data_IF_998573006330
#
_entry.id   IF_998573006330
#
_cell.length_a   1.000
_cell.length_b   1.000
_cell.length_c   1.000
_cell.angle_alpha   90.00
_cell.angle_beta   90.00
_cell.angle_gamma   90.00
#
_symmetry.space_group_name_H-M   'P 1'
#
loop_
_entity.id
_entity.type
_entity.pdbx_description
1 polymer ?
#
# COMPACT_ATOMS: atom_id res chain seq x y z
N UNK A 1 19.03 -71.46 33.57
CA UNK A 1 18.44 -71.19 35.13
C UNK A 1 18.08 -70.10 35.79
N UNK A 2 16.64 -70.12 36.29
CA UNK A 2 16.56 -68.97 37.05
C UNK A 2 15.96 -67.09 36.58
N UNK A 3 14.90 -67.04 35.87
CA UNK A 3 13.90 -66.05 36.54
C UNK A 3 14.07 -66.61 37.96
N UNK A 4 13.35 -65.42 39.67
CA UNK A 4 12.64 -64.32 39.23
C UNK A 4 12.95 -63.25 40.28
N UNK A 5 12.80 -62.32 40.26
CA UNK A 5 11.91 -61.59 41.91
C UNK A 5 11.51 -60.38 41.56
N UNK A 6 10.98 -59.88 41.58
CA UNK A 6 10.13 -58.59 41.74
C UNK A 6 10.54 -58.07 43.42
N UNK A 7 10.60 -56.73 43.57
CA UNK A 7 11.22 -55.80 44.45
C UNK A 7 10.24 -54.81 44.22
N UNK A 8 9.08 -53.90 45.77
CA UNK A 8 8.11 -53.44 45.94
C UNK A 8 7.81 -52.15 45.38
N UNK A 9 6.58 -52.11 45.52
CA UNK A 9 5.55 -50.79 45.52
C UNK A 9 5.99 -49.62 46.73
N UNK A 10 6.71 -48.89 45.96
CA UNK A 10 6.34 -47.24 47.46
C UNK A 10 5.72 -46.64 47.33
N UNK A 11 5.03 -46.01 47.95
CA UNK A 11 3.89 -44.95 48.07
C UNK A 11 4.48 -43.60 47.87
N UNK A 12 4.24 -42.59 47.40
CA UNK A 12 4.00 -40.92 47.86
C UNK A 12 4.90 -40.29 48.80
N UNK A 13 5.66 -40.01 48.75
CA UNK A 13 6.11 -38.37 49.71
C UNK A 13 6.76 -37.11 48.87
N UNK A 14 6.37 -36.20 48.56
CA UNK A 14 7.27 -34.91 48.06
C UNK A 14 7.54 -34.84 46.22
N UNK A 15 6.34 -34.41 46.05
CA UNK A 15 6.96 -33.17 44.89
C UNK A 15 6.87 -32.26 45.60
N UNK A 16 7.98 -31.49 44.76
CA UNK A 16 8.55 -29.76 44.81
C UNK A 16 7.82 -29.28 44.29
N UNK A 17 7.70 -28.20 44.77
CA UNK A 17 6.49 -27.22 43.72
C UNK A 17 7.68 -26.51 42.77
N UNK A 18 7.07 -25.92 41.82
CA UNK A 18 8.18 -25.38 41.18
C UNK A 18 8.32 -23.88 41.39
N UNK A 19 9.58 -23.39 41.41
CA UNK A 19 9.82 -22.09 42.04
C UNK A 19 9.47 -21.11 41.10
N UNK A 20 8.59 -20.27 41.35
CA UNK A 20 8.34 -19.47 40.29
C UNK A 20 9.25 -17.90 39.47
N UNK A 21 9.60 -18.51 38.31
CA UNK A 21 10.97 -18.15 37.69
C UNK A 21 10.28 -16.56 37.08
N UNK A 22 10.54 -15.73 37.27
CA UNK A 22 9.84 -14.00 37.18
C UNK A 22 11.38 -14.28 35.84
N UNK A 23 10.12 -13.82 34.95
CA UNK A 23 10.03 -12.76 33.46
C UNK A 23 11.16 -13.94 32.45
N UNK A 24 10.37 -14.07 31.30
CA UNK A 24 11.03 -13.25 30.13
C UNK A 24 9.80 -13.88 28.88
N UNK A 25 8.98 -12.75 28.70
CA UNK A 25 8.41 -12.32 27.09
C UNK A 25 7.48 -11.64 27.10
N UNK A 26 7.55 -10.41 27.28
CA UNK A 26 6.70 -9.11 26.78
C UNK A 26 7.91 -8.85 25.51
N UNK A 27 6.89 -9.88 24.25
CA UNK A 27 6.84 -9.67 22.88
C UNK A 27 6.06 -7.88 22.47
N UNK A 28 7.45 -6.95 22.30
CA UNK A 28 7.33 -5.69 21.85
C UNK A 28 6.88 -5.83 20.46
N UNK A 29 5.79 -6.18 20.05
CA UNK A 29 4.86 -5.46 18.97
C UNK A 29 5.39 -4.36 18.90
N UNK A 30 6.18 -4.42 17.94
CA UNK A 30 7.02 -2.78 17.41
C UNK A 30 5.63 -1.70 16.99
N UNK A 31 5.53 -0.95 17.76
CA UNK A 31 4.46 -0.05 17.97
C UNK A 31 4.42 0.66 16.30
N UNK A 32 3.60 0.41 15.57
CA UNK A 32 3.35 0.88 14.54
C UNK A 32 2.51 1.99 14.45
N UNK A 33 3.29 3.18 15.57
CA UNK A 33 3.20 4.46 15.43
C UNK A 33 3.63 4.94 14.58
N UNK A 34 3.42 5.89 13.86
CA UNK A 34 3.66 7.08 12.91
C UNK A 34 3.64 8.08 13.17
N UNK A 35 3.80 8.86 13.80
CA UNK A 35 3.33 10.23 14.40
C UNK A 35 3.34 11.40 13.59
N UNK A 36 4.48 11.28 12.65
CA UNK A 36 4.55 11.90 11.30
C UNK A 36 3.88 11.44 10.22
N UNK A 37 2.92 10.65 9.91
CA UNK A 37 2.34 10.42 8.79
C UNK A 37 1.54 11.82 8.31
N UNK A 38 1.37 11.67 6.89
CA UNK A 38 0.64 12.80 6.42
C UNK A 38 0.03 12.03 5.46
N UNK A 39 -0.95 12.79 4.96
CA UNK A 39 -1.48 12.46 3.38
C UNK A 39 -0.53 12.82 2.31
N UNK A 40 -0.48 12.51 1.28
CA UNK A 40 0.14 13.46 -0.32
C UNK A 40 -0.24 14.50 -0.35
N UNK A 41 -1.42 14.80 -0.07
CA UNK A 41 -1.71 16.04 -0.30
C UNK A 41 -1.01 17.31 0.85
N UNK A 42 -0.86 17.10 1.95
CA UNK A 42 -0.19 17.88 2.87
C UNK A 42 1.33 17.60 3.43
N UNK A 43 2.08 16.47 2.68
CA UNK A 43 2.88 16.30 2.67
C UNK A 43 3.67 17.53 1.13
N UNK A 44 2.56 17.57 0.08
CA UNK A 44 2.52 18.37 -0.89
C UNK A 44 2.87 19.50 -0.63
N UNK A 45 1.90 20.01 0.42
CA UNK A 45 1.59 21.54 0.84
C UNK A 45 3.02 21.96 1.88
N UNK A 46 3.58 20.90 2.36
CA UNK A 46 4.37 21.44 3.60
C UNK A 46 5.85 21.26 2.80
N UNK A 47 5.83 20.43 1.62
CA UNK A 47 7.26 20.50 0.71
C UNK A 47 7.64 21.73 0.10
N UNK A 48 6.53 22.53 0.32
CA UNK A 48 6.49 23.92 -1.01
C UNK A 48 7.32 23.03 -2.41
N UNK A 49 7.18 24.13 -3.52
CA UNK A 49 7.81 24.01 -4.45
C UNK A 49 9.43 24.27 -4.34
N UNK A 50 10.15 22.31 -4.40
CA UNK A 50 11.30 22.78 -4.01
C UNK A 50 12.52 23.52 -5.51
N UNK A 51 13.61 24.33 -5.17
CA UNK A 51 14.38 25.12 -5.91
C UNK A 51 14.81 24.18 -6.81
N UNK A 52 15.36 23.06 -6.63
CA UNK A 52 15.55 21.90 -7.49
C UNK A 52 15.36 20.32 -7.46
N UNK A 53 15.22 19.69 -8.60
CA UNK A 53 14.60 18.24 -8.30
C UNK A 53 15.25 17.77 -9.27
N UNK A 54 15.80 16.49 -9.03
CA UNK A 54 16.63 15.31 -9.04
C UNK A 54 15.91 13.67 -9.47
N UNK A 55 15.77 13.45 -10.36
CA UNK A 55 14.64 11.97 -10.82
C UNK A 55 15.59 11.05 -11.77
N UNK A 56 15.38 9.98 -11.04
CA UNK A 56 15.51 8.66 -12.33
C UNK A 56 14.47 7.95 -12.79
N UNK A 57 13.83 7.54 -13.61
CA UNK A 57 12.31 7.30 -13.86
C UNK A 57 12.44 6.16 -14.62
N UNK A 58 11.63 5.23 -14.30
CA UNK A 58 11.09 4.33 -14.75
C UNK A 58 12.41 3.10 -14.81
N UNK A 59 13.36 2.86 -13.45
CA UNK A 59 14.51 1.94 -13.70
C UNK A 59 13.87 0.65 -13.92
N UNK A 60 14.11 -0.34 -14.49
CA UNK A 60 13.60 -1.78 -14.94
C UNK A 60 14.45 -2.39 -14.20
N UNK A 61 14.18 -3.42 -13.44
CA UNK A 61 14.18 -5.30 -13.11
C UNK A 61 13.57 -5.74 -13.28
N UNK A 62 14.03 -6.72 -13.25
CA UNK A 62 12.98 -8.10 -12.89
C UNK A 62 13.19 -9.07 -11.34
N UNK A 63 12.66 -8.92 -10.86
CA UNK A 63 12.19 -9.29 -9.39
C UNK A 63 11.27 -10.18 -8.82
N UNK A 64 11.64 -10.94 -7.76
CA UNK A 64 10.81 -12.01 -6.96
C UNK A 64 10.19 -11.05 -5.92
N UNK A 65 9.02 -10.14 -5.82
CA UNK A 65 8.26 -8.99 -5.00
C UNK A 65 6.99 -9.31 -5.53
N UNK A 66 5.95 -9.52 -4.71
CA UNK A 66 4.81 -9.57 -4.20
C UNK A 66 4.17 -10.70 -5.26
N UNK A 67 3.17 -10.20 -5.46
CA UNK A 67 1.89 -11.17 -6.20
C UNK A 67 1.87 -10.94 -7.95
N UNK A 68 1.76 -11.58 -8.43
CA UNK A 68 1.45 -11.76 -9.74
C UNK A 68 -0.07 -11.26 -9.90
N UNK A 69 -0.54 -11.30 -11.05
CA UNK A 69 -2.04 -10.68 -11.60
C UNK A 69 -2.80 -12.20 -11.42
N UNK A 70 -2.05 -13.16 -10.64
CA UNK A 70 -3.08 -14.14 -10.30
C UNK A 70 -2.96 -14.56 -9.00
N UNK A 71 -2.48 -13.42 -8.42
CA UNK A 71 -2.19 -13.71 -6.94
C UNK A 71 -1.32 -14.86 -6.45
N UNK A 72 -0.31 -15.28 -7.33
CA UNK A 72 0.82 -16.23 -6.86
C UNK A 72 1.89 -15.21 -5.88
N UNK A 73 2.56 -15.77 -5.33
CA UNK A 73 3.22 -15.40 -4.61
C UNK A 73 4.81 -16.03 -5.47
N UNK A 74 6.13 -15.35 -4.95
CA UNK A 74 7.25 -15.22 -5.20
C UNK A 74 7.33 -15.66 -6.97
N UNK A 75 7.05 -15.09 -7.74
CA UNK A 75 7.13 -15.09 -9.01
C UNK A 75 8.10 -14.54 -9.66
N UNK A 76 8.79 -14.26 -10.26
CA UNK A 76 9.51 -13.31 -10.90
C UNK A 76 8.68 -12.16 -11.74
N UNK A 77 8.69 -11.42 -11.81
CA UNK A 77 8.02 -9.95 -12.86
C UNK A 77 8.82 -8.84 -13.19
N UNK A 78 8.58 -7.95 -14.33
CA UNK A 78 8.98 -6.95 -14.48
C UNK A 78 8.89 -5.68 -13.06
N UNK A 79 9.57 -4.89 -12.82
CA UNK A 79 9.60 -3.69 -11.89
C UNK A 79 9.77 -2.60 -12.34
N UNK A 80 9.34 -1.21 -12.26
CA UNK A 80 9.90 -0.29 -12.09
C UNK A 80 10.18 0.89 -11.12
N UNK A 81 11.30 1.25 -10.85
CA UNK A 81 11.61 1.63 -9.77
C UNK A 81 11.83 3.28 -10.46
N UNK A 82 11.23 4.24 -9.88
CA UNK A 82 11.30 5.85 -9.68
C UNK A 82 11.77 6.31 -8.38
N UNK A 83 13.02 7.03 -8.53
CA UNK A 83 13.07 7.71 -7.34
C UNK A 83 13.39 8.88 -8.06
N UNK A 84 12.68 10.28 -7.08
CA UNK A 84 12.74 11.63 -7.04
C UNK A 84 13.57 12.13 -6.01
N UNK A 85 14.16 12.96 -5.82
CA UNK A 85 15.05 14.01 -4.80
C UNK A 85 14.62 15.18 -5.01
N UNK A 86 14.33 15.74 -4.39
CA UNK A 86 14.06 17.53 -4.07
C UNK A 86 14.92 17.88 -2.84
N UNK A 87 16.15 19.10 -3.42
CA UNK A 87 17.21 19.73 -2.92
C UNK A 87 15.96 21.19 -2.38
N UNK A 88 17.12 21.02 -1.31
CA UNK A 88 17.11 22.67 -0.26
C UNK A 88 17.25 23.74 -0.58
N UNK A 89 18.60 23.45 -1.81
CA UNK A 89 18.81 24.64 -2.25
C UNK A 89 18.81 24.44 -4.03
N UNK A 90 18.99 25.27 -4.66
CA UNK A 90 19.43 24.95 -6.28
C UNK A 90 20.89 24.60 -6.54
N UNK A 91 20.93 24.45 -7.73
CA UNK A 91 22.26 24.11 -7.96
C UNK A 91 23.55 24.48 -7.89
N UNK A 92 23.49 25.38 -6.89
CA UNK A 92 24.40 26.74 -7.09
C UNK A 92 26.17 25.88 -7.58
N UNK A 93 26.91 25.18 -7.19
CA UNK A 93 28.57 25.00 -7.39
C UNK A 93 28.78 24.65 -8.63
N UNK A 94 27.19 23.17 -8.86
CA UNK A 94 27.18 22.54 -9.86
C UNK A 94 27.73 22.94 -11.18
N UNK A 95 26.24 24.49 -11.66
CA UNK A 95 25.86 25.11 -12.67
C UNK A 95 26.76 26.04 -12.85
N UNK A 96 27.58 26.30 -12.20
CA UNK A 96 28.66 27.46 -12.23
C UNK A 96 29.96 26.88 -12.32
N UNK A 97 30.29 25.52 -11.99
CA UNK A 97 31.70 24.99 -12.27
C UNK A 97 31.43 23.89 -13.44
N UNK A 98 29.99 23.43 -13.46
CA UNK A 98 29.93 22.38 -14.97
C UNK A 98 30.36 21.16 -14.17
N UNK A 99 30.47 21.17 -13.05
CA UNK A 99 31.01 19.36 -12.17
C UNK A 99 29.75 18.94 -11.26
N UNK A 100 29.87 17.83 -10.99
CA UNK A 100 29.12 16.93 -9.66
C UNK A 100 29.87 17.58 -8.67
N UNK A 101 29.69 18.65 -8.06
CA UNK A 101 30.02 19.14 -6.74
C UNK A 101 28.99 18.58 -5.63
N UNK A 102 29.40 19.50 -4.24
CA UNK A 102 28.32 18.76 -3.19
C UNK A 102 27.29 19.84 -3.03
N UNK A 103 26.63 20.42 -4.27
CA UNK A 103 25.59 21.03 -4.36
C UNK A 103 24.33 20.49 -4.82
N UNK A 104 24.94 19.15 -5.86
CA UNK A 104 23.74 18.18 -6.38
C UNK A 104 24.30 16.20 -6.22
N UNK A 105 23.41 15.96 -6.68
CA UNK A 105 23.45 14.28 -6.57
C UNK A 105 23.48 14.12 -7.97
N UNK A 106 24.42 12.88 -8.09
CA UNK A 106 24.88 12.35 -9.60
C UNK A 106 23.95 11.22 -9.52
N UNK A 107 22.83 10.96 -10.58
CA UNK A 107 21.71 10.24 -11.11
C UNK A 107 22.62 9.14 -11.08
N UNK A 108 23.22 8.88 -12.08
CA UNK A 108 23.77 7.89 -12.32
C UNK A 108 24.31 6.93 -11.21
N UNK A 109 25.19 7.43 -9.83
CA UNK A 109 25.33 7.13 -8.79
C UNK A 109 23.91 6.72 -7.78
N UNK A 110 23.04 7.02 -7.99
CA UNK A 110 21.94 7.23 -7.49
C UNK A 110 20.77 5.66 -8.33
N UNK A 111 20.68 5.19 -9.46
CA UNK A 111 20.54 4.55 -10.57
C UNK A 111 21.03 3.37 -10.09
N UNK A 112 22.49 3.22 -9.95
CA UNK A 112 23.66 1.89 -9.24
C UNK A 112 22.80 1.90 -8.34
N UNK A 113 22.84 2.67 -6.93
CA UNK A 113 22.59 2.59 -6.02
C UNK A 113 20.84 1.47 -5.78
N UNK A 114 20.30 2.15 -6.10
CA UNK A 114 18.72 1.76 -6.73
C UNK A 114 18.92 -0.16 -7.05
N UNK A 115 19.64 -0.06 -8.08
CA UNK A 115 19.82 -1.35 -9.02
C UNK A 115 20.53 -2.29 -7.55
N UNK A 116 21.56 -1.92 -7.19
CA UNK A 116 22.41 -2.41 -6.19
C UNK A 116 21.25 -2.98 -4.93
N UNK A 117 20.05 -2.49 -4.44
CA UNK A 117 19.33 -2.48 -3.51
C UNK A 117 18.13 -3.19 -3.99
N UNK A 118 18.49 -3.39 -5.04
CA UNK A 118 17.07 -4.13 -6.11
C UNK A 118 17.85 -5.67 -5.51
N UNK A 119 19.34 -6.22 -6.38
CA UNK A 119 19.57 -6.91 -6.58
C UNK A 119 19.95 -7.47 -4.99
N UNK A 120 20.05 -6.83 -4.11
CA UNK A 120 20.03 -7.43 -2.99
C UNK A 120 19.38 -7.80 -2.13
N UNK A 121 18.12 -7.48 -2.63
CA UNK A 121 16.78 -7.80 -2.32
C UNK A 121 16.43 -8.96 -3.27
N UNK A 122 16.80 -9.33 -4.21
CA UNK A 122 16.45 -10.11 -5.06
C UNK A 122 17.06 -11.38 -4.44
N UNK A 123 18.42 -11.49 -3.77
CA UNK A 123 19.33 -12.40 -3.69
C UNK A 123 18.71 -12.66 -2.21
N UNK A 124 18.29 -11.92 -1.15
CA UNK A 124 17.80 -13.06 0.07
C UNK A 124 16.51 -13.40 -0.54
N UNK A 125 16.54 -14.16 -1.56
CA UNK A 125 15.51 -14.63 -2.18
C UNK A 125 15.15 -15.93 -1.27
N UNK A 126 13.58 -15.64 -1.00
CA UNK A 126 12.74 -16.98 -0.10
C UNK A 126 13.25 -17.14 0.86
N UNK A 127 13.88 -16.80 1.91
CA UNK A 127 14.16 -16.80 3.41
C UNK A 127 12.93 -15.92 3.93
N UNK A 128 12.20 -16.99 4.79
CA UNK A 128 10.80 -16.45 5.17
C UNK A 128 11.29 -15.34 5.79
N UNK A 129 10.25 -14.01 5.99
CA UNK A 129 9.75 -13.18 6.93
C UNK A 129 10.45 -14.05 8.17
N UNK A 130 10.39 -13.10 9.08
CA UNK A 130 10.47 -14.22 10.31
C UNK A 130 8.83 -14.38 10.59
N UNK A 131 7.42 -13.58 9.91
CA UNK A 131 6.35 -13.86 10.09
C UNK A 131 6.28 -15.27 8.58
N UNK A 132 7.17 -15.84 8.17
CA UNK A 132 6.61 -17.09 7.30
C UNK A 132 6.22 -16.29 6.17
N UNK A 133 6.28 -14.59 5.46
CA UNK A 133 5.70 -14.33 4.32
C UNK A 133 7.01 -13.97 3.66
N UNK A 134 6.59 -14.28 2.09
CA UNK A 134 7.17 -13.51 0.98
C UNK A 134 7.55 -12.34 1.09
N UNK A 135 8.56 -12.04 0.33
CA UNK A 135 9.24 -10.65 0.07
C UNK A 135 8.00 -9.37 -0.49
N UNK A 136 7.37 -8.41 0.01
CA UNK A 136 6.24 -7.64 -0.37
C UNK A 136 6.91 -6.00 -0.85
N UNK A 137 6.41 -5.34 -2.13
CA UNK A 137 7.15 -4.19 -2.20
C UNK A 137 7.17 -2.62 -1.46
N UNK A 138 6.71 -2.90 0.19
CA UNK A 138 6.92 -2.24 0.88
C UNK A 138 8.46 -2.77 1.36
N UNK A 139 9.02 -3.44 1.80
CA UNK A 139 10.30 -4.28 2.09
C UNK A 139 11.10 -4.06 0.54
N UNK A 140 11.08 -4.08 -0.48
CA UNK A 140 11.53 -3.27 -1.35
C UNK A 140 11.93 -2.03 -1.57
N UNK A 141 11.12 -1.28 -1.41
CA UNK A 141 11.24 0.31 -0.59
C UNK A 141 11.96 0.54 0.00
N UNK A 142 11.85 -0.17 1.44
CA UNK A 142 12.30 0.35 2.34
C UNK A 142 14.10 -0.12 2.46
N UNK A 143 14.28 -1.36 1.54
CA UNK A 143 15.88 -1.79 1.49
C UNK A 143 16.42 -0.05 0.64
N UNK A 144 15.56 0.03 -0.52
CA UNK A 144 15.73 1.03 -1.39
C UNK A 144 16.07 2.51 -0.60
N UNK A 145 15.42 2.90 0.52
CA UNK A 145 15.34 3.87 1.22
C UNK A 145 17.03 3.86 1.84
N UNK A 146 16.76 2.54 2.93
CA UNK A 146 18.39 2.35 3.26
C UNK A 146 19.34 2.45 2.80
N UNK A 147 19.42 1.80 1.54
CA UNK A 147 21.02 2.20 0.70
C UNK A 147 21.10 3.64 0.53
N UNK A 148 19.89 4.51 -0.46
CA UNK A 148 20.11 5.89 -0.42
C UNK A 148 20.00 7.17 0.56
N UNK A 149 18.86 6.90 1.62
CA UNK A 149 19.01 8.02 2.89
C UNK A 149 19.29 7.03 4.14
N UNK A 150 20.06 6.72 4.60
CA UNK A 150 19.45 5.85 6.23
C UNK A 150 19.76 6.39 7.24
N UNK A 151 19.12 6.24 8.27
CA UNK A 151 18.90 7.28 9.23
C UNK A 151 20.13 7.15 9.82
N UNK A 152 20.18 9.12 10.57
CA UNK A 152 21.17 9.50 11.40
C UNK A 152 21.56 8.05 12.22
N UNK A 153 22.84 8.17 12.00
CA UNK A 153 23.74 7.13 12.55
C UNK A 153 23.63 6.27 12.15
N UNK A 154 23.41 5.22 11.35
CA UNK A 154 23.67 3.93 10.65
C UNK A 154 24.39 3.74 9.90
N UNK A 155 24.64 4.56 9.27
CA UNK A 155 25.92 4.57 8.08
C UNK A 155 26.51 6.07 8.12
N UNK A 156 28.03 6.27 7.82
CA UNK A 156 28.67 7.23 7.50
C UNK A 156 28.46 7.95 6.00
N UNK A 157 28.17 6.51 4.83
CA UNK A 157 28.51 6.76 3.55
C UNK A 157 26.86 6.89 3.26
N UNK A 158 26.18 7.50 3.76
CA UNK A 158 24.78 7.87 3.33
C UNK A 158 25.07 8.57 1.82
N UNK A 159 24.50 7.89 0.71
CA UNK A 159 24.48 8.37 -0.86
C UNK A 159 23.99 9.62 -0.77
N UNK A 160 22.80 10.27 0.18
CA UNK A 160 22.47 11.27 0.02
C UNK A 160 22.24 11.54 1.32
N UNK A 161 23.01 12.98 1.30
CA UNK A 161 22.75 13.87 2.62
C UNK A 161 21.95 14.50 2.90
N UNK A 162 21.20 14.22 3.88
CA UNK A 162 20.13 15.29 4.69
C UNK A 162 20.18 16.40 4.70
N UNK A 163 20.88 16.96 4.97
CA UNK A 163 21.26 18.67 4.95
C UNK A 163 21.04 19.45 3.44
N UNK A 164 21.58 18.06 2.42
CA UNK A 164 21.12 18.57 1.04
C UNK A 164 19.61 18.87 0.63
N UNK A 165 18.81 17.34 1.33
CA UNK A 165 17.59 17.12 0.68
C UNK A 165 16.50 17.60 1.58
N UNK A 166 15.59 17.94 0.78
CA UNK A 166 14.55 18.51 1.05
C UNK A 166 13.12 17.22 1.44
N UNK A 167 13.09 16.73 0.48
CA UNK A 167 12.45 15.18 0.29
C UNK A 167 12.92 14.28 -0.74
N UNK A 168 12.65 12.88 -0.62
CA UNK A 168 13.07 11.69 -1.45
C UNK A 168 11.49 11.02 -1.37
N UNK A 169 11.36 11.05 -2.50
CA UNK A 169 10.06 10.12 -3.08
C UNK A 169 10.38 8.95 -3.87
N UNK A 170 9.90 8.05 -3.58
CA UNK A 170 10.02 6.36 -4.20
C UNK A 170 8.76 5.94 -5.00
N UNK A 171 8.74 5.76 -5.98
CA UNK A 171 7.86 5.20 -6.32
C UNK A 171 7.94 3.12 -7.19
N UNK A 172 7.30 2.49 -6.79
CA UNK A 172 7.58 1.14 -7.31
C UNK A 172 6.46 0.90 -8.03
N UNK A 173 6.59 0.35 -9.33
CA UNK A 173 4.97 0.46 -10.18
C UNK A 173 5.68 -1.31 -10.72
N UNK A 174 4.06 -2.29 -10.27
CA UNK A 174 4.20 -3.63 -10.92
C UNK A 174 3.60 -3.33 -12.45
N UNK A 175 4.05 -3.44 -13.41
CA UNK A 175 2.93 -3.11 -14.40
C UNK A 175 2.32 -4.48 -14.83
N UNK A 176 2.48 -5.49 -14.37
CA UNK A 176 2.00 -7.06 -14.50
C UNK A 176 1.14 -7.90 -13.15
N UNK A 177 0.89 -7.23 -12.46
CA UNK A 177 0.18 -7.20 -11.59
C UNK A 177 -0.93 -7.40 -10.98
N UNK A 178 -1.66 -6.56 -12.28
CA UNK A 178 -3.23 -6.73 -12.37
C UNK A 178 -3.28 -7.46 -13.52
N UNK A 179 -4.65 -7.95 -13.87
CA UNK A 179 -5.07 -8.08 -14.95
C UNK A 179 -5.82 -7.62 -15.65
N UNK A 180 -7.00 -6.24 -15.49
CA UNK A 180 -7.75 -5.83 -16.06
C UNK A 180 -6.88 -3.96 -16.46
N UNK A 181 -5.29 -4.29 -16.14
CA UNK A 181 -5.17 -2.90 -15.77
C UNK A 181 -3.53 -3.39 -17.22
N UNK A 182 -3.61 -1.63 -18.07
CA UNK A 182 -2.22 -1.72 -18.85
C UNK A 182 -0.94 -0.85 -18.05
N UNK A 183 -1.49 -0.62 -16.89
CA UNK A 183 -0.25 0.37 -15.74
C UNK A 183 0.17 -0.41 -14.90
N UNK A 184 -0.55 -1.44 -14.36
CA UNK A 184 -0.75 -2.54 -13.32
C UNK A 184 -0.89 -1.32 -11.78
N UNK A 185 0.20 -1.88 -10.62
CA UNK A 185 -0.35 -1.48 -9.21
C UNK A 185 1.27 -0.59 -9.05
N UNK A 186 1.23 0.77 -8.07
CA UNK A 186 2.24 1.40 -8.16
C UNK A 186 2.32 1.60 -6.84
N UNK A 187 3.27 1.54 -5.99
CA UNK A 187 3.18 2.05 -4.50
C UNK A 187 4.43 3.02 -4.18
N UNK A 188 4.25 4.09 -3.47
CA UNK A 188 4.39 5.76 -3.07
C UNK A 188 5.03 5.52 -2.13
N UNK A 189 6.36 6.12 -1.74
CA UNK A 189 6.74 6.36 0.06
C UNK A 189 7.29 8.06 -0.78
N UNK A 190 7.03 8.82 0.17
CA UNK A 190 7.48 9.95 0.18
C UNK A 190 7.82 10.45 1.80
N UNK A 191 9.16 10.93 1.77
CA UNK A 191 9.40 11.42 3.04
C UNK A 191 10.11 12.94 3.02
N UNK A 192 9.63 13.04 3.96
CA UNK A 192 10.38 15.34 4.04
C UNK A 192 10.68 15.03 4.97
N UNK A 193 12.10 15.55 4.74
CA UNK A 193 13.10 16.13 5.52
C UNK A 193 12.88 17.13 5.91
N UNK A 194 12.58 17.50 7.67
CA UNK A 194 12.26 18.42 8.32
C UNK A 194 14.11 18.79 8.95
N UNK A 195 14.75 19.94 8.61
CA UNK A 195 16.47 20.07 8.92
C UNK A 195 16.24 20.95 10.10
N UNK A 196 15.17 21.71 10.06
CA UNK A 196 14.76 22.27 11.66
C UNK A 196 14.97 21.61 13.01
N UNK A 197 14.17 20.59 12.89
CA UNK A 197 13.66 19.57 14.12
C UNK A 197 14.19 18.48 14.03
N UNK A 198 15.30 18.00 13.02
CA UNK A 198 15.41 16.46 12.66
C UNK A 198 14.33 15.69 12.58
N UNK A 199 12.83 15.90 12.13
CA UNK A 199 11.96 14.91 11.91
C UNK A 199 12.05 14.90 10.59
N UNK A 200 11.09 13.59 10.42
CA UNK A 200 10.87 13.33 9.06
C UNK A 200 9.08 12.97 9.11
N UNK A 201 8.67 13.59 8.12
CA UNK A 201 7.16 13.11 7.85
C UNK A 201 7.37 12.05 6.26
N UNK A 202 6.22 11.33 6.32
CA UNK A 202 5.80 10.35 5.93
C UNK A 202 4.81 10.30 5.16
N UNK A 203 4.77 10.01 4.11
CA UNK A 203 3.40 9.35 3.19
C UNK A 203 3.51 7.95 2.56
N UNK A 204 2.50 6.92 2.46
CA UNK A 204 2.17 6.11 1.53
C UNK A 204 1.60 6.03 0.83
N UNK A 205 1.66 5.54 -0.34
CA UNK A 205 0.13 5.25 -1.09
C UNK A 205 0.11 3.98 -1.90
N UNK A 206 -1.07 3.83 -2.60
CA UNK A 206 -0.81 2.33 -3.16
C UNK A 206 -2.21 2.61 -3.63
N UNK A 207 -1.51 2.77 -5.33
CA UNK A 207 -2.56 3.21 -6.51
C UNK A 207 -2.41 1.80 -7.36
N UNK A 208 -3.70 1.74 -7.75
CA UNK A 208 -4.06 0.84 -9.18
C UNK A 208 -4.55 1.76 -10.32
N UNK A 209 -4.21 2.26 -11.08
CA UNK A 209 -4.09 2.65 -12.39
C UNK A 209 -4.55 2.10 -13.57
N UNK A 210 -5.25 2.61 -14.53
CA UNK A 210 -5.90 2.28 -15.86
C UNK A 210 -6.94 1.01 -15.67
N UNK A 211 -7.49 0.11 -14.73
CA UNK A 211 -8.73 -0.46 -14.68
C UNK A 211 -9.63 -0.63 -15.39
N UNK A 212 -9.56 -1.21 -16.73
CA UNK A 212 -10.39 -1.27 -17.85
C UNK A 212 -11.61 -2.07 -17.52
N UNK A 213 -12.84 -1.87 -17.09
CA UNK A 213 -14.40 -2.67 -16.78
C UNK A 213 -15.47 -2.75 -17.86
N UNK A 214 -15.66 -3.26 -18.31
CA UNK A 214 -16.77 -3.31 -18.68
C UNK A 214 -18.35 -3.06 -17.99
N UNK A 215 -18.78 -1.95 -17.85
CA UNK A 215 -19.74 -1.73 -17.08
C UNK A 215 -21.18 -1.55 -17.93
N UNK A 216 -22.52 -1.70 -17.03
CA UNK A 216 -23.66 -0.88 -17.49
C UNK A 216 -23.96 0.27 -17.15
N UNK A 217 -23.39 1.68 -17.68
CA UNK A 217 -23.80 2.84 -16.79
C UNK A 217 -24.15 3.52 -18.58
N UNK A 218 -24.60 4.20 -17.65
CA UNK A 218 -25.49 5.37 -18.17
C UNK A 218 -27.13 6.07 -18.46
N UNK A 219 -27.29 7.08 -18.48
CA UNK A 219 -28.78 7.47 -18.32
C UNK A 219 -29.67 7.24 -19.79
N UNK A 220 -29.40 7.54 -20.67
CA UNK A 220 -29.84 6.79 -21.61
C UNK A 220 -30.82 5.87 -21.91
N UNK A 221 -31.67 5.35 -22.14
CA UNK A 221 -31.85 3.80 -22.92
C UNK A 221 -31.01 3.19 -23.49
N UNK A 222 -30.66 3.64 -24.79
CA UNK A 222 -29.83 3.52 -25.69
C UNK A 222 -28.17 2.79 -24.92
N UNK A 223 -27.87 3.64 -23.76
CA UNK A 223 -26.66 3.40 -22.74
C UNK A 223 -27.14 1.96 -22.03
N UNK A 224 -28.18 1.69 -21.74
CA UNK A 224 -28.58 0.71 -21.37
C UNK A 224 -28.93 -0.96 -22.01
N UNK A 225 -28.66 -0.80 -23.33
CA UNK A 225 -28.45 -1.55 -23.91
C UNK A 225 -27.24 -2.69 -24.18
N UNK A 226 -25.90 -1.73 -23.71
CA UNK A 226 -24.76 -2.56 -23.44
C UNK A 226 -23.89 -2.06 -22.64
N UNK A 227 -23.00 -3.29 -22.47
CA UNK A 227 -22.18 -1.86 -21.30
C UNK A 227 -20.88 -1.50 -22.41
N UNK A 228 -20.37 -0.52 -21.38
CA UNK A 228 -19.77 0.02 -21.48
C UNK A 228 -18.22 0.30 -21.25
N UNK A 229 -17.08 0.56 -21.85
CA UNK A 229 -15.97 0.89 -21.43
C UNK A 229 -15.83 1.67 -20.14
N UNK A 230 -15.60 1.62 -18.96
CA UNK A 230 -14.91 2.56 -17.68
C UNK A 230 -13.69 2.27 -17.30
N UNK A 231 -12.83 3.32 -17.19
CA UNK A 231 -11.46 3.00 -17.16
C UNK A 231 -11.42 3.52 -15.02
N UNK A 232 -10.94 2.82 -14.45
CA UNK A 232 -11.04 3.44 -13.05
C UNK A 232 -9.26 3.25 -12.71
N UNK A 233 -9.79 4.41 -11.94
CA UNK A 233 -8.33 4.67 -10.82
C UNK A 233 -8.39 4.67 -9.63
N UNK A 234 -7.54 4.28 -8.63
CA UNK A 234 -8.36 3.77 -7.21
C UNK A 234 -6.68 3.91 -6.24
N UNK A 235 -6.45 4.96 -6.14
CA UNK A 235 -5.47 5.19 -4.54
C UNK A 235 -6.03 5.09 -3.21
N UNK A 236 -5.48 4.53 -2.31
CA UNK A 236 -5.22 4.04 -1.27
C UNK A 236 -4.22 4.92 -0.70
N UNK A 237 -4.48 6.31 0.08
CA UNK A 237 -3.72 7.27 0.57
C UNK A 237 -3.27 7.05 1.59
N UNK A 238 -2.12 7.42 2.57
CA UNK A 238 -2.23 6.67 4.10
C UNK A 238 -1.37 5.63 4.36
N UNK A 239 -1.51 4.28 3.26
CA UNK A 239 -1.55 2.66 3.32
C UNK A 239 -0.48 2.55 4.04
N UNK A 240 -0.34 2.32 4.75
CA UNK A 240 0.85 2.07 6.22
C UNK A 240 1.02 0.38 6.00
N UNK A 241 0.49 -0.77 5.62
CA UNK A 241 0.52 -1.99 6.00
C UNK A 241 1.43 -2.70 4.98
N UNK A 242 2.23 -3.39 5.47
CA UNK A 242 3.56 -3.95 4.60
C UNK A 242 3.13 -5.17 3.82
N UNK A 243 1.54 -5.81 3.56
CA UNK A 243 1.03 -6.70 2.55
C UNK A 243 0.40 -5.77 1.53
N UNK A 244 0.66 -6.88 0.49
CA UNK A 244 -0.06 -6.25 -1.13
C UNK A 244 -1.33 -6.64 -0.76
N UNK A 245 -2.12 -6.25 -1.32
CA UNK A 245 -3.43 -6.38 -1.45
C UNK A 245 -4.20 -5.69 -2.72
N UNK A 246 -3.15 -5.58 -3.18
CA UNK A 246 -3.83 -4.82 -4.67
C UNK A 246 -4.74 -5.82 -5.59
N UNK A 247 -4.26 -7.31 -5.13
CA UNK A 247 -5.13 -8.06 -6.38
C UNK A 247 -6.74 -8.55 -5.42
N UNK A 248 -6.66 -8.30 -4.36
CA UNK A 248 -8.47 -8.31 -3.62
C UNK A 248 -8.71 -6.55 -3.71
N UNK A 249 -8.04 -5.74 -3.83
CA UNK A 249 -8.68 -4.83 -4.45
C UNK A 249 -8.58 -4.69 -5.82
N UNK A 250 -8.22 -5.51 -6.81
CA UNK A 250 -8.58 -5.17 -8.21
C UNK A 250 -9.80 -6.12 -8.24
N UNK A 251 -10.01 -7.10 -7.40
CA UNK A 251 -11.34 -8.06 -7.69
C UNK A 251 -12.71 -7.26 -6.82
N UNK A 252 -12.27 -6.71 -5.94
CA UNK A 252 -13.62 -5.97 -5.32
C UNK A 252 -14.02 -4.60 -6.37
N UNK A 253 -13.17 -3.97 -7.29
CA UNK A 253 -13.38 -3.13 -7.42
C UNK A 253 -13.76 -3.68 -9.14
N UNK A 254 -13.26 -4.29 -9.99
CA UNK A 254 -13.74 -5.32 -11.04
C UNK A 254 -15.52 -5.57 -10.87
N UNK A 255 -15.21 -6.79 -9.93
CA UNK A 255 -16.58 -7.37 -9.97
C UNK A 255 -17.56 -6.41 -9.76
N UNK A 256 -17.27 -5.66 -8.76
CA UNK A 256 -19.08 -4.49 -8.10
C UNK A 256 -19.40 -3.47 -9.30
N UNK A 257 -17.87 -3.48 -10.05
CA UNK A 257 -18.15 -1.89 -11.40
C UNK A 257 -18.89 -3.32 -12.64
N UNK A 258 -18.70 -4.41 -12.59
CA UNK A 258 -19.39 -5.11 -14.21
C UNK A 258 -20.39 -5.59 -13.19
N UNK A 259 -20.79 -6.13 -11.78
CA UNK A 259 -22.22 -6.57 -11.51
C UNK A 259 -23.35 -5.15 -11.55
N UNK A 260 -22.54 -4.26 -11.67
CA UNK A 260 -23.43 -2.50 -11.24
C UNK A 260 -24.05 -2.86 -12.52
N UNK A 261 -25.08 -1.48 -12.30
CA UNK A 261 -26.15 -0.70 -13.19
C UNK A 261 -26.43 0.29 -12.99
N UNK A 262 -25.14 1.55 -12.21
CA UNK A 262 -25.63 2.39 -11.78
C UNK A 262 -25.87 3.32 -13.18
N UNK A 263 -26.70 4.31 -12.83
CA UNK A 263 -26.86 5.14 -14.65
C UNK A 263 -25.66 6.54 -14.14
N UNK A 264 -24.89 7.06 -13.17
CA UNK A 264 -23.92 7.67 -13.05
C UNK A 264 -22.33 7.46 -12.48
N UNK A 265 -21.46 8.06 -12.96
CA UNK A 265 -20.02 7.77 -12.06
C UNK A 265 -19.90 8.10 -10.94
N UNK A 266 -20.69 9.19 -10.49
CA UNK A 266 -20.64 9.22 -8.68
C UNK A 266 -21.24 8.65 -8.50
N UNK A 267 -22.61 7.83 -8.62
CA UNK A 267 -23.22 6.82 -8.09
C UNK A 267 -22.60 5.76 -7.63
N UNK A 268 -21.60 5.30 -9.26
CA UNK A 268 -20.88 4.22 -8.99
C UNK A 268 -19.09 4.23 -7.91
N UNK A 269 -18.85 5.57 -8.42
CA UNK A 269 -17.79 5.42 -7.56
C UNK A 269 -17.89 5.96 -6.16
N UNK A 270 -18.86 6.44 -6.03
CA UNK A 270 -19.35 6.69 -4.39
C UNK A 270 -19.78 5.33 -3.50
N UNK A 271 -20.36 4.08 -4.31
CA UNK A 271 -20.50 2.58 -3.73
C UNK A 271 -19.44 2.08 -4.28
N UNK A 272 -18.32 2.30 -5.06
CA UNK A 272 -17.08 1.86 -5.08
C UNK A 272 -16.36 2.07 -4.13
N UNK A 273 -16.29 3.55 -3.29
CA UNK A 273 -15.42 4.02 -2.18
C UNK A 273 -15.65 3.12 -0.49
N UNK A 274 -17.59 2.60 -0.65
CA UNK A 274 -17.85 2.31 0.09
C UNK A 274 -17.36 0.41 0.38
N UNK A 275 -17.38 0.35 -0.67
CA UNK A 275 -16.93 -1.38 -0.19
C UNK A 275 -15.62 -1.11 -0.32
N UNK A 276 -14.74 -0.92 -0.98
CA UNK A 276 -13.45 -0.69 -1.14
C UNK A 276 -12.70 -0.65 0.80
N UNK A 277 -14.07 0.34 1.28
CA UNK A 277 -13.76 0.88 3.04
C UNK A 277 -13.83 -0.18 4.00
N UNK A 278 -15.22 -1.31 3.82
CA UNK A 278 -15.52 -2.14 4.29
C UNK A 278 -15.06 -3.39 4.05
N UNK A 279 -14.43 -3.80 2.81
CA UNK A 279 -14.26 -5.15 2.87
C UNK A 279 -12.49 -5.44 2.57
N UNK A 280 -12.07 -3.88 2.17
CA UNK A 280 -10.44 -4.22 2.04
C UNK A 280 -10.21 -3.45 3.43
N UNK A 281 -10.18 -1.70 3.06
CA UNK A 281 -9.73 -1.01 4.01
C UNK A 281 -9.96 -1.69 6.02
N UNK A 282 -11.27 -1.81 6.27
CA UNK A 282 -11.57 -2.12 7.36
C UNK A 282 -10.74 -3.63 8.19
N UNK A 283 -11.03 -4.90 7.32
CA UNK A 283 -10.45 -5.81 7.77
C UNK A 283 -9.09 -6.60 7.70
N UNK A 284 -8.21 -5.27 7.15
CA UNK A 284 -6.93 -5.17 7.13
C UNK A 284 -6.50 -4.75 8.31
N UNK A 285 -6.82 -3.86 8.61
CA UNK A 285 -6.43 -2.44 9.92
C UNK A 285 -6.86 -3.06 10.98
N UNK A 286 -7.95 -3.68 11.21
CA UNK A 286 -8.05 -4.17 12.52
C UNK A 286 -7.39 -5.67 12.67
N UNK A 287 -6.77 -6.40 11.19
CA UNK A 287 -5.70 -7.55 11.59
C UNK A 287 -4.30 -7.05 11.79
N UNK A 288 -4.31 -5.61 11.55
CA UNK A 288 -2.85 -5.11 11.92
C UNK A 288 -2.58 -4.21 13.44
N UNK A 289 -3.65 -3.67 13.49
CA UNK A 289 -3.72 -2.32 14.62
C UNK A 289 -4.57 -3.23 15.99
N UNK A 290 -4.34 -2.38 17.04
CA UNK A 290 -5.22 -2.49 18.26
C UNK A 290 -6.37 -1.82 17.98
N UNK A 291 -7.36 -2.21 18.76
CA UNK A 291 -8.63 -1.49 18.97
C UNK A 291 -8.57 0.07 19.65
N UNK A 292 -7.58 -0.16 20.35
CA UNK A 292 -7.48 1.28 21.43
C UNK A 292 -6.46 2.25 20.30
N UNK A 293 -5.44 1.91 19.32
CA UNK A 293 -4.85 2.59 18.55
C UNK A 293 -5.69 3.49 17.35
N UNK A 294 -6.48 2.06 17.02
CA UNK A 294 -7.72 2.66 15.81
C UNK A 294 -8.52 3.81 16.39
N UNK A 295 -8.81 4.07 17.88
CA UNK A 295 -9.46 4.78 18.40
C UNK A 295 -8.61 6.27 18.97
N UNK A 296 -7.46 6.13 18.53
CA UNK A 296 -6.93 7.58 19.06
C UNK A 296 -7.08 8.19 17.99
N UNK A 297 -7.34 9.75 18.07
CA UNK A 297 -7.56 10.98 17.11
C UNK A 297 -6.59 11.04 16.28
N UNK A 298 -5.34 10.78 16.12
CA UNK A 298 -4.27 11.18 15.39
C UNK A 298 -3.90 9.73 14.67
N UNK A 299 -4.51 8.22 14.82
CA UNK A 299 -4.54 7.29 13.99
C UNK A 299 -5.55 7.82 12.72
N UNK A 300 -4.64 7.41 11.27
CA UNK A 300 -5.31 8.05 10.46
C UNK A 300 -5.70 6.68 9.64
N UNK A 301 -7.01 6.72 8.96
CA UNK A 301 -7.03 5.82 8.11
C UNK A 301 -6.89 5.97 6.89
N UNK A 302 -7.37 5.07 5.84
CA UNK A 302 -6.55 5.28 4.25
C UNK A 302 -7.95 6.42 3.27
N UNK A 303 -7.15 7.60 2.86
CA UNK A 303 -7.85 8.09 1.71
C UNK A 303 -8.39 7.60 1.00
N UNK A 304 -9.67 7.36 0.18
CA UNK A 304 -9.91 6.28 -0.53
C UNK A 304 -10.09 7.31 -1.69
N UNK A 305 -9.43 7.59 -2.77
CA UNK A 305 -9.16 8.60 -3.71
C UNK A 305 -9.80 7.60 -5.55
N UNK A 306 -11.41 7.76 -6.15
CA UNK A 306 -11.59 7.14 -7.04
C UNK A 306 -12.22 7.70 -8.38
N UNK A 307 -11.06 8.03 -9.09
CA UNK A 307 -11.39 8.70 -10.79
C UNK A 307 -11.78 7.41 -11.57
N UNK A 308 -12.66 7.74 -12.30
CA UNK A 308 -13.73 7.15 -12.74
C UNK A 308 -13.84 7.66 -14.37
N UNK A 309 -13.46 7.30 -15.37
CA UNK A 309 -13.31 7.85 -17.18
C UNK A 309 -14.26 7.04 -17.88
N UNK A 310 -15.09 7.41 -18.95
CA UNK A 310 -16.00 6.99 -19.70
C UNK A 310 -15.75 7.74 -20.85
N UNK A 311 -14.42 7.01 -22.05
CA UNK A 311 -14.04 7.55 -23.07
C UNK A 311 -14.94 8.00 -23.77
N UNK A 312 -16.23 6.90 -24.29
CA UNK A 312 -17.26 7.68 -25.37
C UNK A 312 -18.33 8.12 -25.11
N UNK A 313 -18.21 8.75 -23.95
CA UNK A 313 -19.26 9.40 -23.44
C UNK A 313 -19.72 11.09 -24.36
N UNK A 314 -18.06 11.47 -24.90
CA UNK A 314 -18.17 12.85 -25.34
C UNK A 314 -17.43 12.44 -26.51
N UNK A 315 -18.04 13.14 -27.72
CA UNK A 315 -17.15 12.66 -28.88
C UNK A 315 -16.15 13.93 -29.47
N UNK A 316 -15.75 14.63 -28.67
CA UNK A 316 -14.98 15.65 -29.26
C UNK A 316 -13.94 15.72 -27.81
N UNK A 317 -13.95 15.21 -26.84
CA UNK A 317 -13.43 15.06 -25.73
C UNK A 317 -12.44 13.58 -25.80
N UNK A 318 -10.96 13.06 -25.08
CA UNK A 318 -11.15 11.93 -24.90
C UNK A 318 -11.42 11.10 -23.49
N UNK A 319 -11.64 11.92 -22.56
CA UNK A 319 -12.59 11.29 -21.91
C UNK A 319 -13.18 12.66 -20.98
N UNK A 320 -14.56 12.21 -19.90
CA UNK A 320 -14.95 12.90 -19.03
C UNK A 320 -14.13 11.75 -17.82
N UNK A 321 -14.29 12.28 -16.81
CA UNK A 321 -13.65 11.91 -15.44
C UNK A 321 -14.61 12.44 -14.75
N UNK A 322 -15.27 11.47 -13.75
CA UNK A 322 -15.19 11.85 -11.85
C UNK A 322 -14.25 11.40 -10.95
N UNK A 323 -14.44 12.74 -9.99
CA UNK A 323 -12.80 12.08 -9.21
C UNK A 323 -13.85 12.57 -7.77
N UNK A 324 -13.36 11.43 -6.76
CA UNK A 324 -13.70 11.55 -5.66
C UNK A 324 -12.80 11.18 -4.60
N UNK A 325 -12.68 11.69 -3.78
CA UNK A 325 -11.78 10.95 -2.09
C UNK A 325 -12.34 11.28 -1.12
N UNK A 326 -12.74 10.55 -0.05
CA UNK A 326 -13.23 10.39 0.59
C UNK A 326 -12.20 9.29 2.23
N UNK A 327 -12.60 9.94 3.28
CA UNK A 327 -12.15 9.28 4.67
C UNK A 327 -12.63 8.37 4.69
N UNK A 328 -11.93 7.03 4.64
CA UNK A 328 -12.65 5.96 5.57
C UNK A 328 -13.27 6.13 6.86
N UNK A 329 -12.87 6.95 7.58
CA UNK A 329 -13.17 6.55 8.82
C UNK A 329 -14.95 7.73 9.02
N UNK A 330 -14.76 8.77 7.65
CA UNK A 330 -16.20 9.06 7.53
C UNK A 330 -17.44 8.07 6.98
N UNK A 331 -17.26 6.87 6.32
CA UNK A 331 -17.56 6.00 5.83
C UNK A 331 -18.02 4.66 7.13
N UNK A 332 -16.95 4.59 8.20
CA UNK A 332 -17.07 3.57 9.13
C UNK A 332 -17.72 3.96 10.36
N UNK A 333 -18.50 5.57 10.40
CA UNK A 333 -19.15 6.49 11.10
C UNK A 333 -20.71 5.69 10.50
N UNK A 334 -20.98 6.15 9.13
CA UNK A 334 -22.60 5.60 8.70
C UNK A 334 -22.80 4.10 8.46
N UNK A 335 -21.95 3.67 8.43
CA UNK A 335 -22.16 2.08 8.83
C UNK A 335 -21.40 0.93 9.65
N UNK A 336 -21.75 0.64 10.33
CA UNK A 336 -21.11 -0.57 11.71
C UNK A 336 -19.86 -1.53 10.79
N UNK A 337 -18.59 -1.29 11.21
CA UNK A 337 -17.33 -2.18 10.10
C UNK A 337 -17.63 -3.31 9.77
N UNK A 338 -16.94 -3.63 9.20
CA UNK A 338 -17.34 -5.20 8.60
C UNK A 338 -15.72 -6.52 8.99
N UNK A 339 -15.53 -7.16 9.95
CA UNK A 339 -13.87 -7.65 9.73
C UNK A 339 -13.92 -8.41 9.02
N UNK A 340 -15.21 -9.04 8.48
CA UNK A 340 -14.80 -9.97 6.94
C UNK A 340 -14.30 -9.60 5.78
N UNK A 341 -13.39 -10.24 5.31
CA UNK A 341 -12.53 -10.10 4.09
C UNK A 341 -12.66 -11.01 3.28
N UNK A 342 -13.46 -10.07 1.94
CA UNK A 342 -13.74 -10.64 0.46
C UNK A 342 -12.61 -12.01 0.32
N UNK A 343 -12.55 -12.96 0.01
CA UNK A 343 -11.78 -14.22 -0.16
C UNK A 343 -11.29 -14.25 -1.21
N UNK A 344 -10.05 -14.14 -2.09
CA UNK A 344 -9.34 -14.37 -2.53
C UNK A 344 -8.57 -15.72 -3.55
N UNK A 345 -9.14 -16.22 -4.56
CA UNK A 345 -9.62 -15.34 -5.77
C UNK A 345 -11.40 -15.45 -5.22
N UNK A 346 -12.39 -15.23 -5.45
CA UNK A 346 -13.57 -14.80 -4.86
C UNK A 346 -14.42 -15.66 -6.05
N UNK A 347 -14.92 -16.88 -5.80
CA UNK A 347 -15.76 -17.66 -7.08
C UNK A 347 -17.14 -17.01 -6.84
N UNK A 348 -17.77 -16.78 -7.98
CA UNK A 348 -19.04 -15.99 -7.87
C UNK A 348 -19.46 -14.95 -7.82
N UNK A 349 -20.43 -14.00 -7.80
CA UNK A 349 -21.12 -12.64 -7.73
C UNK A 349 -20.62 -12.43 -6.42
N UNK A 350 -19.81 -10.66 -6.09
CA UNK A 350 -19.62 -10.04 -4.91
C UNK A 350 -20.86 -9.94 -4.00
N UNK A 351 -21.74 -9.68 -4.67
CA UNK A 351 -23.09 -9.47 -4.14
C UNK A 351 -23.80 -10.85 -3.83
N UNK A 352 -23.48 -11.73 -4.18
CA UNK A 352 -24.08 -13.13 -3.38
C UNK A 352 -23.33 -13.33 -2.05
N UNK A 353 -21.69 -13.20 -2.41
CA UNK A 353 -21.09 -13.61 -0.85
C UNK A 353 -21.29 -12.74 0.16
N UNK A 354 -21.60 -11.25 -0.15
CA UNK A 354 -22.37 -10.15 0.58
C UNK A 354 -23.27 -10.14 1.73
N UNK A 355 -24.36 -11.16 0.54
CA UNK A 355 -25.56 -11.56 1.26
C UNK A 355 -25.61 -12.44 2.17
N UNK A 356 -24.77 -13.29 1.85
CA UNK A 356 -24.41 -14.62 3.07
C UNK A 356 -23.31 -14.05 3.87
N UNK A 357 -22.64 -13.68 3.70
CA UNK A 357 -21.79 -13.88 4.62
C UNK A 357 -21.69 -11.95 5.67
N UNK A 358 -22.38 -10.76 5.11
CA UNK A 358 -22.50 -9.90 5.73
C UNK A 358 -23.79 -9.28 5.10
N UNK A 359 -25.11 -9.55 5.65
CA UNK A 359 -26.29 -9.45 5.26
C UNK A 359 -26.81 -8.02 5.76
N UNK A 360 -25.96 -7.40 6.82
CA UNK A 360 -26.30 -5.79 6.66
C UNK A 360 -25.31 -4.74 6.22
N UNK A 361 -24.61 -5.52 5.49
CA UNK A 361 -23.92 -4.25 4.28
C UNK A 361 -24.29 -4.74 3.04
N UNK A 362 -25.40 -6.02 3.10
CA UNK A 362 -26.11 -6.10 1.74
C UNK A 362 -27.49 -4.86 1.78
N UNK A 363 -27.61 -4.39 3.14
CA UNK A 363 -28.97 -3.81 3.11
C UNK A 363 -28.75 -2.10 3.35
N UNK A 364 -27.12 -2.03 3.80
CA UNK A 364 -27.04 -0.29 3.39
C UNK A 364 -26.00 -0.34 2.90
N UNK A 365 -26.36 0.37 1.29
CA UNK A 365 -25.71 1.80 0.74
C UNK A 365 -25.96 3.06 1.09
N UNK A 366 -25.13 3.76 2.05
CA UNK A 366 -24.91 5.19 2.63
C UNK A 366 -25.35 5.78 1.53
N UNK A 367 -25.77 6.06 0.78
CA UNK A 367 -25.84 7.05 -0.72
C UNK A 367 -24.87 7.90 -0.11
N UNK A 368 -24.09 8.42 -0.52
CA UNK A 368 -22.74 9.75 -0.36
C UNK A 368 -24.52 11.20 -0.70
N UNK A 369 -25.17 11.43 0.30
CA UNK A 369 -26.29 12.02 -0.07
C UNK A 369 -25.32 13.78 0.34
N UNK A 370 -25.98 14.31 -0.59
CA UNK A 370 -24.99 16.10 -0.28
C UNK A 370 -25.31 16.90 0.14
#
# INVERSE_FOLDING_TARGET
>A
MKAPRFLPRLSFSQVPKPRKSSKLSTHSKEKIFWPNLKNSWDLQRDLRQPPAKISVRNLQAILRVGRDAWGREGQVQPVLISATVSLRQPFDTASVQDEVTQSTINYGTLSIAILEAAHKFHDRGSAPTIDGSLSTVSDLISTIEQRIAPKVGEAPDALIQRSLVSSLELEITLPKALLNSTTGVSRTSATLFDALNEQEYRGMSVVLRDLRVSTLIGLNPNERLAKQLVIANIELDLWVTKQDIYNELEQIVVKTMEESSFQTLESLASHLAWKISRYIVYPHFVKHFEVREMNDPSFHFPCIKIGLSKPTAVTLADTPVVEICVDSRELFARAPPCAVSLPFPLQGPVEEWIKEHDPEGSKKNPVLGG
#
